data_IF_175247769634
#
_entry.id   IF_175247769634
#
_cell.length_a   1.000
_cell.length_b   1.000
_cell.length_c   1.000
_cell.angle_alpha   90.00
_cell.angle_beta   90.00
_cell.angle_gamma   90.00
#
_symmetry.space_group_name_H-M   'P 1'
#
loop_
_entity.id
_entity.type
_entity.pdbx_description
1 polymer ?
#
# COMPACT_ATOMS: atom_id res chain seq x y z
N UNK A 1 16.79 10.80 16.97
CA UNK A 1 17.07 9.78 16.24
C UNK A 1 15.31 8.42 16.08
N UNK A 2 14.21 8.81 15.50
CA UNK A 2 13.27 7.85 15.24
C UNK A 2 13.07 6.13 15.00
N UNK A 3 13.49 5.59 15.91
CA UNK A 3 13.58 4.25 15.91
C UNK A 3 11.85 3.89 15.48
N UNK A 4 11.27 4.20 14.13
CA UNK A 4 9.63 3.92 13.51
C UNK A 4 10.11 1.90 13.87
N UNK A 5 8.91 2.13 15.43
CA UNK A 5 8.48 0.42 15.55
C UNK A 5 7.82 -0.14 13.86
N UNK A 6 8.62 -0.91 13.12
CA UNK A 6 7.65 -1.88 12.27
C UNK A 6 6.74 -2.65 12.55
N UNK A 7 5.51 -2.84 12.37
CA UNK A 7 4.53 -3.40 12.60
C UNK A 7 4.30 -4.58 11.11
N UNK A 8 5.33 -5.63 11.58
CA UNK A 8 4.27 -6.62 10.35
C UNK A 8 3.35 -7.31 10.68
N UNK A 9 2.37 -7.87 9.59
CA UNK A 9 1.65 -8.40 10.28
C UNK A 9 0.97 -9.63 11.10
N UNK A 10 0.05 -9.72 12.02
CA UNK A 10 0.27 -10.13 13.17
C UNK A 10 0.91 -11.46 13.49
N UNK A 11 1.91 -11.80 13.02
CA UNK A 11 2.83 -13.36 13.39
C UNK A 11 4.21 -13.03 13.31
N UNK A 12 5.10 -11.09 13.03
CA UNK A 12 6.15 -11.16 13.78
C UNK A 12 6.43 -10.37 14.19
N UNK A 13 7.41 -10.96 14.98
CA UNK A 13 7.80 -9.62 16.42
C UNK A 13 8.10 -8.36 15.93
N UNK A 14 7.75 -7.65 16.86
CA UNK A 14 8.07 -6.16 16.70
C UNK A 14 9.92 -5.99 16.81
N UNK A 15 10.48 -4.96 16.30
CA UNK A 15 12.29 -4.75 16.88
C UNK A 15 12.56 -3.03 17.06
N UNK A 16 13.18 -3.32 18.26
CA UNK A 16 13.83 -2.27 18.64
C UNK A 16 15.24 -1.84 18.46
N UNK A 17 16.12 -1.35 17.38
CA UNK A 17 17.36 -1.67 17.23
C UNK A 17 17.63 -3.33 17.26
N UNK A 18 19.14 -3.30 17.70
CA UNK A 18 19.03 -4.82 17.61
C UNK A 18 18.39 -6.11 19.03
N UNK A 19 17.02 -5.46 19.12
CA UNK A 19 16.68 -6.36 20.09
C UNK A 19 15.39 -6.66 19.46
N UNK A 20 14.92 -8.31 19.29
CA UNK A 20 13.73 -8.75 19.21
C UNK A 20 12.60 -8.56 20.28
N UNK A 21 11.26 -8.01 20.02
CA UNK A 21 10.33 -8.01 20.66
C UNK A 21 9.16 -8.98 20.33
N UNK A 22 8.35 -9.84 21.63
CA UNK A 22 7.64 -10.78 20.51
C UNK A 22 6.04 -10.55 21.94
N UNK A 23 5.27 -9.68 21.60
CA UNK A 23 4.14 -9.92 22.42
C UNK A 23 4.18 -8.89 23.47
N UNK A 24 5.31 -7.95 23.19
CA UNK A 24 6.18 -6.87 23.91
C UNK A 24 7.27 -7.31 25.27
N UNK A 25 7.32 -8.66 25.27
CA UNK A 25 8.97 -9.61 25.25
C UNK A 25 10.05 -9.54 24.84
N UNK A 26 10.80 -9.15 25.68
CA UNK A 26 12.14 -9.54 24.70
C UNK A 26 12.93 -10.82 24.63
N UNK A 27 12.80 -11.37 23.47
CA UNK A 27 13.13 -12.83 23.18
C UNK A 27 14.77 -12.62 22.73
N UNK A 28 15.16 -12.42 21.69
CA UNK A 28 16.35 -12.26 21.75
C UNK A 28 17.13 -11.24 20.85
N UNK A 29 18.34 -10.90 21.33
CA UNK A 29 19.64 -9.86 20.21
C UNK A 29 19.04 -10.87 18.91
N UNK A 30 19.43 -9.69 17.81
CA UNK A 30 19.40 -10.09 16.27
C UNK A 30 20.64 -10.56 16.38
N UNK A 31 20.49 -11.34 15.34
CA UNK A 31 22.45 -12.03 14.92
C UNK A 31 22.34 -11.10 13.57
N UNK A 32 23.66 -11.00 13.53
CA UNK A 32 24.29 -10.47 12.09
C UNK A 32 23.71 -11.36 10.71
N UNK A 33 23.26 -12.44 10.77
CA UNK A 33 22.39 -13.03 9.84
C UNK A 33 20.89 -12.16 9.83
N UNK A 34 20.13 -12.15 10.74
CA UNK A 34 18.47 -11.71 10.91
C UNK A 34 18.82 -10.18 10.24
N UNK A 35 19.71 -9.28 11.00
CA UNK A 35 20.21 -8.02 10.52
C UNK A 35 20.19 -8.11 9.00
N UNK A 36 20.53 -8.86 7.84
CA UNK A 36 20.81 -8.96 7.12
C UNK A 36 19.90 -9.16 5.98
N UNK A 37 19.02 -10.05 6.79
CA UNK A 37 17.56 -10.70 6.15
C UNK A 37 16.66 -9.48 6.33
N UNK A 38 16.64 -8.66 7.31
CA UNK A 38 16.09 -7.46 7.73
C UNK A 38 16.50 -6.67 6.64
N UNK A 39 17.48 -5.84 6.35
CA UNK A 39 17.97 -5.44 5.27
C UNK A 39 17.33 -5.46 4.12
N UNK A 40 17.69 -6.74 4.02
CA UNK A 40 17.22 -7.28 2.54
C UNK A 40 15.75 -7.04 2.25
N UNK A 41 14.65 -7.30 3.57
CA UNK A 41 12.99 -7.36 3.48
C UNK A 41 12.54 -5.73 3.13
N UNK A 42 13.45 -4.67 4.18
CA UNK A 42 12.97 -3.25 3.87
C UNK A 42 13.69 -3.12 2.75
N UNK A 43 14.13 -3.10 1.90
CA UNK A 43 14.50 -2.51 0.88
C UNK A 43 13.59 -2.95 -0.19
N UNK A 44 12.97 -4.17 -0.21
CA UNK A 44 11.90 -4.91 -1.15
C UNK A 44 10.70 -4.01 -0.68
N UNK A 45 10.56 -3.64 0.49
CA UNK A 45 8.98 -3.07 1.19
C UNK A 45 9.59 -1.60 0.85
N UNK A 46 10.38 -1.18 0.81
CA UNK A 46 10.51 0.11 0.13
C UNK A 46 10.06 0.57 -1.62
N UNK A 47 10.64 -0.86 -2.13
CA UNK A 47 10.65 -0.43 -3.64
C UNK A 47 9.10 -0.30 -3.71
N UNK A 48 8.49 -1.54 -2.99
CA UNK A 48 6.76 -2.08 -3.13
C UNK A 48 5.90 -0.25 -2.23
N UNK A 49 6.79 0.36 -1.36
CA UNK A 49 5.48 1.59 -1.30
C UNK A 49 5.94 2.37 -2.01
N UNK A 50 7.17 2.88 -2.80
CA UNK A 50 7.56 3.74 -3.65
C UNK A 50 6.66 3.22 -5.66
N UNK A 51 6.37 1.99 -5.83
CA UNK A 51 5.47 1.56 -6.93
C UNK A 51 4.30 1.74 -6.23
N UNK A 52 3.42 1.37 -5.28
CA UNK A 52 2.04 1.68 -4.44
C UNK A 52 2.02 3.35 -4.07
N UNK A 53 2.93 3.73 -3.99
CA UNK A 53 2.37 5.63 -4.05
C UNK A 53 2.02 6.12 -5.21
N UNK A 54 3.02 6.02 -6.61
CA UNK A 54 3.10 5.79 -7.56
C UNK A 54 1.46 5.48 -8.33
N UNK A 55 1.26 4.18 -8.17
CA UNK A 55 -0.49 3.82 -8.54
C UNK A 55 -1.21 4.35 -7.77
N UNK A 56 -1.15 4.61 -6.29
CA UNK A 56 -2.18 5.51 -5.96
C UNK A 56 -2.43 6.75 -6.60
N UNK A 57 -1.46 7.75 -6.90
CA UNK A 57 -1.67 8.92 -7.63
C UNK A 57 -2.25 8.59 -8.76
N UNK A 58 -1.97 7.72 -9.79
CA UNK A 58 -2.92 7.06 -11.13
C UNK A 58 -4.21 7.23 -10.71
N UNK A 59 -4.64 6.31 -9.69
CA UNK A 59 -5.79 6.47 -9.19
C UNK A 59 -6.51 7.50 -8.78
N UNK A 60 -5.50 8.40 -7.67
CA UNK A 60 -6.54 9.54 -7.35
C UNK A 60 -6.61 10.60 -8.75
N UNK A 61 -5.77 10.35 -9.75
CA UNK A 61 -5.76 10.53 -10.82
C UNK A 61 -7.47 10.73 -11.62
N UNK A 62 -7.74 9.48 -11.61
CA UNK A 62 -8.91 8.85 -12.35
C UNK A 62 -10.09 9.26 -11.29
N UNK A 63 -10.10 8.46 -9.86
CA UNK A 63 -11.07 7.95 -9.79
C UNK A 63 -10.88 9.14 -8.11
N UNK A 64 -10.01 9.42 -7.30
CA UNK A 64 -9.89 10.47 -6.41
C UNK A 64 -10.74 11.81 -6.35
N UNK A 65 -10.85 12.38 -5.52
CA UNK A 65 -11.43 13.66 -5.81
C UNK A 65 -11.03 14.67 -6.58
N UNK A 66 -12.19 15.81 -7.67
CA UNK A 66 -11.73 15.96 -8.61
C UNK A 66 -10.84 15.22 -9.53
N UNK A 67 -10.87 14.12 -9.39
CA UNK A 67 -10.32 13.03 -10.63
C UNK A 67 -10.99 13.01 -12.30
N UNK A 68 -11.17 12.67 -13.11
CA UNK A 68 -11.61 12.82 -14.57
C UNK A 68 -12.52 11.65 -14.59
N UNK A 69 -12.64 11.14 -13.51
CA UNK A 69 -14.10 10.24 -13.77
C UNK A 69 -14.99 11.35 -12.92
N UNK A 70 -15.18 11.72 -11.65
CA UNK A 70 -15.58 12.32 -10.86
C UNK A 70 -16.12 13.86 -11.84
N UNK A 71 -15.47 14.46 -12.42
CA UNK A 71 -15.61 15.76 -13.35
C UNK A 71 -16.62 15.54 -14.79
N UNK A 72 -16.84 14.22 -15.01
CA UNK A 72 -17.45 13.57 -15.90
C UNK A 72 -18.66 13.40 -15.41
N UNK A 73 -19.18 13.51 -14.13
CA UNK A 73 -20.03 13.38 -13.56
C UNK A 73 -20.95 14.81 -13.09
N UNK A 74 -19.33 15.66 -13.30
CA UNK A 74 -19.90 17.25 -12.62
C UNK A 74 -20.23 18.11 -13.41
N UNK A 75 -21.21 19.11 -13.62
CA UNK A 75 -21.74 20.14 -14.43
C UNK A 75 -22.97 20.47 -14.54
N UNK A 76 -22.93 21.93 -15.41
CA UNK A 76 -24.49 22.29 -14.80
C UNK A 76 -25.67 21.60 -14.87
N UNK A 77 -25.88 20.41 -16.19
CA UNK A 77 -26.82 19.74 -15.90
C UNK A 77 -26.66 18.71 -14.42
N UNK A 78 -25.36 18.16 -14.10
CA UNK A 78 -25.58 17.51 -12.59
C UNK A 78 -25.94 18.10 -11.33
N UNK A 79 -25.00 19.33 -11.55
CA UNK A 79 -25.70 20.48 -10.19
C UNK A 79 -26.92 21.38 -10.72
N UNK A 80 -28.13 21.57 -11.65
CA UNK A 80 -29.30 22.34 -11.56
C UNK A 80 -30.44 21.39 -12.07
N UNK A 81 -31.46 21.08 -10.78
CA UNK A 81 -32.21 20.31 -11.19
C UNK A 81 -33.57 20.31 -12.05
N UNK A 82 -33.65 21.94 -12.62
CA UNK A 82 -34.42 22.15 -13.50
C UNK A 82 -33.40 22.08 -15.32
N UNK A 83 -32.50 21.55 -15.68
CA UNK A 83 -32.12 21.41 -17.29
C UNK A 83 -32.76 19.82 -17.64
N UNK A 84 -32.66 20.05 -18.94
CA UNK A 84 -33.67 18.87 -19.81
C UNK A 84 -32.26 17.65 -19.68
N UNK A 85 -32.13 16.09 -19.38
CA UNK A 85 -31.71 15.36 -19.29
C UNK A 85 -30.70 15.49 -20.52
N UNK A 86 -29.24 15.13 -20.37
CA UNK A 86 -28.62 14.97 -21.65
C UNK A 86 -28.56 13.53 -22.10
N UNK A 87 -28.60 13.90 -23.69
CA UNK A 87 -28.77 13.09 -24.52
C UNK A 87 -27.80 11.90 -24.87
N UNK A 88 -26.75 12.21 -24.36
CA UNK A 88 -25.47 11.81 -24.41
C UNK A 88 -24.97 11.59 -22.78
N UNK A 89 -24.37 10.29 -22.84
CA UNK A 89 -23.37 9.69 -21.62
C UNK A 89 -22.19 10.15 -21.49
N UNK A 90 -21.56 10.58 -20.93
CA UNK A 90 -20.30 10.77 -21.03
C UNK A 90 -19.82 9.42 -21.29
N UNK A 91 -18.52 9.75 -22.16
CA UNK A 91 -17.52 8.14 -22.85
C UNK A 91 -17.07 7.78 -21.88
N UNK A 92 -17.37 6.29 -21.27
CA UNK A 92 -16.49 6.18 -20.06
C UNK A 92 -14.88 5.43 -21.11
N UNK A 93 -14.41 5.33 -20.78
CA UNK A 93 -13.01 4.90 -21.10
C UNK A 93 -12.91 3.35 -21.26
N UNK A 94 -12.31 2.86 -22.11
CA UNK A 94 -12.50 1.47 -23.05
C UNK A 94 -12.07 0.68 -21.12
N UNK A 95 -12.75 -0.23 -21.09
CA UNK A 95 -12.53 -1.08 -19.81
C UNK A 95 -11.26 -2.58 -20.48
N UNK A 96 -10.30 -1.54 -19.86
CA UNK A 96 -8.71 -2.51 -19.80
C UNK A 96 -8.79 -3.18 -18.64
N UNK A 97 -9.29 -4.59 -18.48
CA UNK A 97 -8.71 -5.71 -17.47
C UNK A 97 -7.04 -5.72 -17.54
N UNK A 98 -6.78 -4.51 -16.66
CA UNK A 98 -5.35 -5.29 -16.52
C UNK A 98 -5.02 -6.33 -15.22
N UNK A 99 -3.87 -7.36 -15.79
CA UNK A 99 -3.90 -8.12 -14.64
C UNK A 99 -3.57 -7.93 -13.48
N UNK A 100 -4.55 -7.87 -11.90
CA UNK A 100 -3.92 -7.46 -10.87
C UNK A 100 -2.60 -8.21 -10.88
N UNK A 101 -1.56 -7.40 -10.12
CA UNK A 101 -0.41 -7.49 -9.80
C UNK A 101 -0.09 -8.41 -8.87
N UNK A 102 -0.02 -9.08 -8.82
CA UNK A 102 0.37 -10.09 -7.92
C UNK A 102 1.33 -9.54 -6.71
N UNK A 103 0.52 -9.09 -6.19
CA UNK A 103 1.30 -8.28 -4.77
C UNK A 103 3.04 -9.19 -4.27
N UNK A 104 4.17 -8.79 -4.58
CA UNK A 104 5.08 -9.21 -4.24
C UNK A 104 5.31 -9.15 -2.78
N UNK A 105 4.47 -8.69 -2.16
CA UNK A 105 5.08 -8.53 -0.37
C UNK A 105 6.34 -9.76 -0.18
N UNK A 106 7.42 -8.74 -0.05
CA UNK A 106 8.19 -10.33 0.36
C UNK A 106 8.43 -10.89 1.43
N UNK A 107 8.39 -12.69 1.61
CA UNK A 107 8.58 -13.39 2.60
C UNK A 107 8.81 -12.73 3.74
N UNK A 108 8.99 -12.45 4.87
CA UNK A 108 8.68 -11.95 6.15
C UNK A 108 9.95 -13.12 6.42
N UNK A 109 11.20 -12.16 7.27
CA UNK A 109 12.51 -13.08 7.66
C UNK A 109 12.23 -14.52 8.31
N UNK A 110 13.39 -14.98 8.32
CA UNK A 110 13.15 -16.26 8.86
C UNK A 110 12.94 -16.76 10.41
N UNK A 111 13.45 -15.54 11.04
CA UNK A 111 13.47 -15.50 12.42
C UNK A 111 11.80 -15.09 12.93
N UNK A 112 11.00 -14.59 12.18
CA UNK A 112 9.84 -14.56 12.31
C UNK A 112 8.70 -15.34 12.36
N UNK A 113 9.36 -16.72 11.51
CA UNK A 113 8.26 -18.24 12.25
C UNK A 113 9.22 -18.96 13.28
N UNK A 114 10.25 -18.94 13.85
CA UNK A 114 11.22 -19.75 14.86
C UNK A 114 10.43 -19.36 15.88
N UNK A 115 9.81 -20.43 16.08
CA UNK A 115 9.14 -20.33 17.45
C UNK A 115 7.65 -20.67 17.76
N UNK A 116 6.94 -21.38 16.70
CA UNK A 116 5.89 -22.04 16.77
C UNK A 116 6.23 -23.35 17.20
#
# INVERSE_FOLDING_TARGET
>A
MLRKAFTFPDFCPTFQGDQLYRNGQLVRTLTAADQRELAVYNSKVQQINLQMNEFRKQMNAVFGPGGSFQRSFQGPFWNNRNRPAPTTMPLLPVEETKPIPEMPFPDPPAFCYEGH
#
